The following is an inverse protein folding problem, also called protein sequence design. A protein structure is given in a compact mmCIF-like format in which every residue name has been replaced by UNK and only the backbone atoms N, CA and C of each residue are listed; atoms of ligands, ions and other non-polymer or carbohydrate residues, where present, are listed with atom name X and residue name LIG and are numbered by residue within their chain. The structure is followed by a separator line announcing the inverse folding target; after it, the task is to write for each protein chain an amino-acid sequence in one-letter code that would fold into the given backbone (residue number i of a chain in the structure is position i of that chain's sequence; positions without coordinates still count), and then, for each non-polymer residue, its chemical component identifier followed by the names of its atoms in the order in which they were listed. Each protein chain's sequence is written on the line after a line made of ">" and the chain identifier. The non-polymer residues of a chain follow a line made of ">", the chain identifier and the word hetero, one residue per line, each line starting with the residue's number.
data_IF_209048774106
#
_entry.id   IF_209048774106
#
_cell.length_a   1.000
_cell.length_b   1.000
_cell.length_c   1.000
_cell.angle_alpha   90.00
_cell.angle_beta   90.00
_cell.angle_gamma   90.00
#
_symmetry.space_group_name_H-M   'P 1'
#
loop_
_entity.id
_entity.type
_entity.pdbx_description
1 polymer ?
#
# COMPACT_ATOMS: atom_id res chain seq x y z
N UNK A 1 1.44 -3.18 10.49
CA UNK A 1 -0.20 -2.98 10.94
C UNK A 1 -1.22 -3.83 10.04
N UNK A 2 -0.83 -4.02 8.97
CA UNK A 2 -1.76 -5.22 8.43
C UNK A 2 -1.53 -6.31 8.55
N UNK A 3 -0.54 -6.80 8.89
CA UNK A 3 -0.05 -8.77 9.30
C UNK A 3 -1.15 -9.05 10.82
N UNK A 4 -1.07 -7.70 11.42
CA UNK A 4 -1.02 -7.93 13.28
C UNK A 4 -2.69 -8.23 13.34
N UNK A 5 -3.40 -7.45 12.27
CA UNK A 5 -4.99 -7.21 12.38
C UNK A 5 -5.58 -8.35 11.32
N UNK A 6 -4.88 -9.24 10.72
CA UNK A 6 -5.22 -10.90 9.82
C UNK A 6 -5.17 -11.72 10.80
N UNK A 7 -6.21 -12.60 11.26
CA UNK A 7 -5.63 -13.98 11.75
C UNK A 7 -4.85 -15.26 10.60
N UNK A 8 -3.83 -15.15 10.11
CA UNK A 8 -3.25 -15.51 9.59
C UNK A 8 -2.54 -17.09 9.98
N UNK A 9 -2.89 -18.09 9.68
CA UNK A 9 -2.22 -19.60 10.08
C UNK A 9 -1.34 -19.67 9.13
N UNK A 10 0.17 -19.36 9.81
CA UNK A 10 1.37 -19.62 8.83
C UNK A 10 1.74 -21.27 8.92
N UNK A 11 0.79 -21.80 9.14
CA UNK A 11 1.22 -23.56 9.06
C UNK A 11 0.63 -23.80 7.71
N UNK A 12 -0.54 -23.37 7.71
CA UNK A 12 -1.10 -23.76 5.77
C UNK A 12 -0.12 -23.37 4.86
N UNK A 13 0.26 -22.05 5.04
CA UNK A 13 0.73 -21.00 4.18
C UNK A 13 2.66 -21.84 3.91
N UNK A 14 2.81 -22.86 4.85
CA UNK A 14 3.83 -23.62 4.52
C UNK A 14 3.52 -25.08 3.68
N UNK A 15 2.43 -25.29 3.86
CA UNK A 15 2.06 -26.38 2.97
C UNK A 15 2.27 -26.02 1.06
N UNK A 16 3.30 -26.90 0.79
CA UNK A 16 3.96 -26.68 -0.51
C UNK A 16 5.33 -26.04 -0.81
N UNK A 17 5.75 -25.33 0.66
CA UNK A 17 7.10 -24.68 0.25
C UNK A 17 8.15 -25.50 0.04
N UNK A 18 8.26 -26.56 0.31
CA UNK A 18 9.05 -27.34 -0.18
C UNK A 18 9.19 -28.07 -1.45
N UNK A 19 8.33 -28.14 -2.26
CA UNK A 19 8.03 -28.54 -3.52
C UNK A 19 8.36 -27.64 -4.77
N UNK A 20 8.26 -25.85 -3.74
CA UNK A 20 8.64 -25.12 -5.17
C UNK A 20 9.95 -24.46 -4.60
N UNK A 21 10.79 -24.92 -3.32
CA UNK A 21 12.55 -24.76 -3.25
C UNK A 21 13.14 -24.61 -4.17
N UNK A 22 13.06 -26.21 -4.90
CA UNK A 22 13.98 -26.50 -5.39
C UNK A 22 13.98 -25.67 -6.55
N UNK A 23 12.95 -25.36 -7.01
CA UNK A 23 12.69 -24.58 -8.68
C UNK A 23 13.05 -22.91 -8.15
N UNK A 24 12.59 -22.12 -7.23
CA UNK A 24 12.85 -21.00 -6.69
C UNK A 24 14.42 -20.81 -6.17
N UNK A 25 14.95 -21.47 -5.64
CA UNK A 25 16.43 -21.84 -5.36
C UNK A 25 17.52 -21.93 -6.55
N UNK A 26 17.00 -22.03 -7.96
CA UNK A 26 17.64 -22.64 -8.60
C UNK A 26 17.17 -21.20 -9.63
N UNK A 27 16.47 -20.43 -9.81
CA UNK A 27 16.26 -19.56 -10.16
C UNK A 27 17.25 -18.19 -9.74
N UNK A 28 16.72 -17.99 -8.17
CA UNK A 28 17.56 -17.37 -7.46
C UNK A 28 19.16 -17.43 -7.90
N UNK A 29 19.29 -18.42 -7.88
CA UNK A 29 21.41 -18.92 -8.36
C UNK A 29 21.08 -18.07 -10.18
N UNK A 30 20.06 -18.18 -10.45
CA UNK A 30 20.87 -17.80 -11.63
C UNK A 30 20.41 -16.16 -11.49
N UNK A 31 19.69 -15.15 -11.16
CA UNK A 31 20.12 -14.23 -11.05
C UNK A 31 21.02 -13.60 -10.60
N UNK A 32 21.39 -14.13 -9.29
CA UNK A 32 22.21 -14.06 -8.83
C UNK A 32 23.85 -13.96 -9.60
N UNK A 33 23.86 -15.09 -10.25
CA UNK A 33 25.07 -15.81 -11.16
C UNK A 33 25.05 -14.40 -12.24
N UNK A 34 24.09 -14.18 -13.05
CA UNK A 34 23.84 -12.76 -13.78
C UNK A 34 24.11 -10.97 -12.72
N UNK A 35 24.17 -11.29 -11.84
CA UNK A 35 24.21 -9.72 -11.01
C UNK A 35 25.66 -10.05 -11.23
N UNK A 36 25.88 -11.02 -10.61
CA UNK A 36 27.75 -11.57 -10.64
C UNK A 36 28.62 -10.96 -11.98
N UNK A 37 27.67 -11.51 -12.77
CA UNK A 37 28.56 -11.32 -14.07
C UNK A 37 28.71 -10.21 -14.62
N UNK A 38 27.61 -9.20 -14.44
CA UNK A 38 27.34 -7.68 -14.52
C UNK A 38 28.09 -7.15 -13.93
N UNK A 39 27.87 -6.53 -12.43
CA UNK A 39 28.81 -6.64 -11.49
C UNK A 39 30.54 -6.90 -12.05
N UNK A 40 30.62 -7.69 -12.49
CA UNK A 40 32.22 -8.22 -12.73
C UNK A 40 32.71 -7.41 -13.58
N UNK A 41 31.75 -7.57 -14.96
CA UNK A 41 31.55 -6.52 -16.21
C UNK A 41 32.08 -5.47 -16.16
N UNK A 42 31.86 -4.97 -15.42
CA UNK A 42 31.67 -3.07 -15.02
C UNK A 42 33.05 -2.98 -14.86
N UNK A 43 33.94 -3.57 -13.80
CA UNK A 43 35.18 -3.42 -13.57
C UNK A 43 36.31 -3.69 -15.02
N UNK A 44 35.62 -3.34 -15.80
CA UNK A 44 36.46 -4.01 -17.57
C UNK A 44 36.19 -3.00 -18.03
N UNK A 45 35.64 -2.29 -18.37
CA UNK A 45 35.06 -0.92 -18.64
C UNK A 45 35.32 0.20 -18.26
N UNK A 46 36.18 0.81 -17.85
CA UNK A 46 35.99 2.10 -16.74
C UNK A 46 35.62 3.13 -17.61
N UNK A 47 35.48 3.70 -19.28
CA UNK A 47 34.91 4.41 -20.00
C UNK A 47 33.87 4.53 -19.94
N UNK A 48 32.81 3.30 -19.88
CA UNK A 48 30.90 3.70 -19.56
C UNK A 48 30.77 4.20 -18.33
N UNK A 49 31.52 4.26 -17.22
CA UNK A 49 31.45 4.56 -15.98
C UNK A 49 31.41 6.42 -16.66
N UNK A 50 32.52 6.47 -16.90
CA UNK A 50 32.62 8.21 -17.86
C UNK A 50 31.26 8.75 -18.33
N UNK A 51 30.56 8.05 -18.86
CA UNK A 51 29.46 8.39 -19.42
C UNK A 51 28.58 8.73 -18.92
N UNK A 52 28.11 8.04 -17.61
CA UNK A 52 26.77 7.81 -17.04
C UNK A 52 26.63 8.92 -15.46
N UNK A 53 28.54 9.82 -15.52
CA UNK A 53 28.31 10.79 -14.44
C UNK A 53 27.72 11.88 -15.29
N UNK A 54 26.88 12.52 -14.84
CA UNK A 54 26.04 13.80 -15.09
C UNK A 54 27.11 14.74 -14.08
N UNK A 55 27.69 15.49 -14.81
CA UNK A 55 28.56 16.45 -14.04
C UNK A 55 27.67 17.18 -12.45
N UNK A 56 28.38 16.21 -11.16
CA UNK A 56 27.76 16.83 -9.50
C UNK A 56 28.61 17.95 -9.34
N UNK A 57 27.81 18.84 -8.63
CA UNK A 57 28.30 20.29 -8.38
C UNK A 57 29.41 19.74 -6.93
N UNK A 58 30.31 19.97 -6.71
CA UNK A 58 31.00 19.21 -5.24
C UNK A 58 30.19 19.28 -4.08
N UNK A 59 30.10 18.09 -3.41
CA UNK A 59 29.28 18.43 -2.44
C UNK A 59 29.13 18.74 -0.95
N UNK A 60 30.75 19.87 -1.27
CA UNK A 60 30.99 21.19 -0.26
C UNK A 60 30.15 22.31 -0.54
N UNK A 61 29.62 22.64 -1.79
CA UNK A 61 29.15 23.70 -2.47
C UNK A 61 27.10 23.22 -2.53
N UNK A 62 26.96 22.12 -2.35
CA UNK A 62 25.01 21.92 -2.71
C UNK A 62 24.76 20.51 -1.79
N UNK A 63 23.79 20.95 -0.87
CA UNK A 63 23.35 19.87 -0.16
C UNK A 63 22.71 18.87 -1.44
N UNK A 64 22.63 17.33 -0.77
CA UNK A 64 22.14 16.18 -1.51
C UNK A 64 20.72 16.43 -1.99
N UNK A 65 19.83 17.00 -0.68
CA UNK A 65 18.40 16.99 -1.46
C UNK A 65 18.51 18.59 -2.74
N UNK A 66 18.85 19.39 -2.05
CA UNK A 66 19.06 20.81 -3.39
C UNK A 66 19.54 19.92 -4.68
N UNK A 67 20.96 19.36 -4.70
CA UNK A 67 21.21 18.71 -5.97
C UNK A 67 19.74 17.61 -7.01
N UNK A 68 19.44 16.93 -6.20
CA UNK A 68 18.53 16.38 -6.27
C UNK A 68 17.27 16.68 -7.01
N UNK A 69 17.11 17.86 -5.98
CA UNK A 69 15.69 18.77 -6.34
C UNK A 69 15.79 19.81 -7.87
N UNK A 70 17.26 19.90 -8.39
CA UNK A 70 17.25 20.72 -9.15
C UNK A 70 17.34 19.87 -10.34
N UNK A 71 17.17 18.70 -10.30
CA UNK A 71 17.31 17.59 -11.80
C UNK A 71 15.96 16.82 -11.99
N UNK A 72 15.20 16.93 -11.13
CA UNK A 72 13.90 16.12 -10.32
C UNK A 72 13.46 17.73 -11.07
N UNK A 73 13.30 18.67 -10.93
CA UNK A 73 12.17 19.71 -11.17
C UNK A 73 13.06 20.60 -12.35
N UNK A 74 14.14 20.10 -13.38
CA UNK A 74 14.54 20.98 -14.17
C UNK A 74 14.13 19.89 -15.34
N UNK A 75 14.80 18.65 -15.48
CA UNK A 75 15.20 18.24 -17.03
C UNK A 75 14.33 16.86 -16.29
N UNK A 76 14.16 16.12 -15.56
CA UNK A 76 13.03 15.13 -15.23
C UNK A 76 11.19 15.64 -14.66
N UNK A 77 11.07 16.78 -14.65
CA UNK A 77 10.37 17.23 -14.30
C UNK A 77 8.77 16.29 -14.82
N UNK A 78 8.77 15.65 -16.26
CA UNK A 78 8.04 14.76 -16.80
C UNK A 78 7.64 13.73 -15.78
N UNK A 79 8.56 13.18 -15.64
CA UNK A 79 8.60 12.06 -14.41
C UNK A 79 8.26 12.12 -13.05
N UNK A 80 8.92 13.15 -12.95
CA UNK A 80 8.31 13.77 -11.20
C UNK A 80 6.44 13.64 -11.01
N UNK A 81 6.28 14.84 -11.98
CA UNK A 81 4.55 14.52 -12.30
C UNK A 81 3.97 13.20 -12.79
N UNK A 82 4.26 12.44 -13.70
CA UNK A 82 3.80 10.93 -13.90
C UNK A 82 3.88 10.62 -12.38
N UNK A 83 4.63 10.26 -11.83
CA UNK A 83 4.90 9.57 -9.99
C UNK A 83 3.91 10.35 -9.40
N UNK A 84 3.67 11.20 -9.66
CA UNK A 84 2.57 12.05 -8.93
C UNK A 84 1.36 11.69 -9.07
N UNK A 85 1.17 11.27 -10.62
CA UNK A 85 -0.35 10.85 -11.10
C UNK A 85 0.00 9.17 -10.80
N UNK A 86 0.72 8.51 -10.55
CA UNK A 86 0.87 6.93 -9.74
C UNK A 86 0.28 6.78 -8.13
N UNK A 87 0.84 7.99 -7.48
CA UNK A 87 0.71 8.38 -6.13
C UNK A 87 -1.25 8.46 -5.99
N UNK A 88 -1.60 9.70 -7.14
CA UNK A 88 -3.00 10.05 -6.76
C UNK A 88 -3.79 8.80 -6.93
N UNK A 89 -3.63 7.80 -8.10
CA UNK A 89 -4.28 6.76 -8.82
C UNK A 89 -4.28 5.81 -7.43
N UNK A 90 -3.27 5.64 -6.94
CA UNK A 90 -2.43 4.82 -5.72
C UNK A 90 -3.56 5.00 -4.55
N UNK A 91 -3.69 6.42 -3.87
CA UNK A 91 -4.81 6.18 -3.17
C UNK A 91 -6.37 6.30 -3.57
N UNK A 92 -6.52 6.89 -4.25
CA UNK A 92 -8.21 6.20 -5.01
C UNK A 92 -8.07 5.16 -5.00
N UNK A 93 -7.54 3.99 -5.52
CA UNK A 93 -7.50 2.68 -5.59
C UNK A 93 -7.96 2.04 -4.29
N UNK A 94 -6.64 2.54 -2.96
CA UNK A 94 -7.28 1.83 -1.84
C UNK A 94 -8.21 2.55 -1.44
N UNK A 95 -9.21 3.67 -1.74
CA UNK A 95 -10.22 3.90 -1.32
C UNK A 95 -11.47 3.53 -1.64
N UNK A 96 -10.97 3.27 -3.48
CA UNK A 96 -12.54 2.71 -4.08
C UNK A 96 -12.38 1.28 -3.83
N UNK A 97 -11.06 0.41 -3.71
CA UNK A 97 -10.70 -0.91 -3.07
C UNK A 97 -11.69 -1.57 -1.66
N UNK A 98 -11.83 -0.02 -0.75
CA UNK A 98 -12.13 -0.11 0.81
C UNK A 98 -13.41 0.49 1.03
N UNK A 99 -13.83 0.89 0.26
CA UNK A 99 -14.97 1.87 0.57
C UNK A 99 -16.39 0.46 0.24
N UNK A 100 -16.66 0.18 1.18
CA UNK A 100 -18.17 -0.36 1.42
C UNK A 100 -19.31 0.08 1.98
N UNK A 101 -20.19 0.26 0.86
CA UNK A 101 -21.79 0.43 1.69
C UNK A 101 -21.67 -0.54 2.15
N UNK A 102 -22.14 -0.54 3.89
CA UNK A 102 -23.04 -1.55 4.35
C UNK A 102 -24.64 -0.76 4.10
N UNK A 103 -25.32 -1.74 3.36
CA UNK A 103 -26.72 -1.44 3.33
C UNK A 103 -27.71 -1.75 4.64
N UNK A 104 -26.94 -2.83 5.61
CA UNK A 104 -27.91 -2.99 6.52
C UNK A 104 -27.34 -2.25 8.25
N UNK A 105 -26.19 -1.26 8.05
CA UNK A 105 -25.78 -0.64 8.99
C UNK A 105 -27.38 0.17 9.20
N UNK A 106 -27.60 0.32 10.44
CA UNK A 106 -28.52 0.96 11.43
C UNK A 106 -28.06 2.48 11.52
N UNK A 107 -28.43 3.15 10.80
CA UNK A 107 -28.12 4.67 10.85
C UNK A 107 -29.46 5.52 11.78
N UNK A 108 -28.90 6.50 12.66
CA UNK A 108 -29.47 6.91 13.05
C UNK A 108 -29.90 8.17 11.97
N UNK A 109 -31.04 8.47 12.23
CA UNK A 109 -32.10 9.44 11.84
C UNK A 109 -32.16 10.24 13.02
N UNK A 110 -31.66 11.53 13.27
CA UNK A 110 -31.33 12.56 14.46
C UNK A 110 -32.61 13.23 14.34
N UNK A 111 -33.51 13.38 13.23
CA UNK A 111 -34.34 14.53 13.22
C UNK A 111 -35.30 13.65 13.99
N UNK A 112 -35.76 12.12 13.39
CA UNK A 112 -36.71 10.91 13.52
C UNK A 112 -36.61 10.79 14.93
N UNK A 113 -35.42 10.68 15.79
CA UNK A 113 -35.06 10.77 17.05
C UNK A 113 -35.49 11.46 18.16
N UNK A 114 -35.15 12.99 17.96
CA UNK A 114 -35.44 14.02 18.27
C UNK A 114 -36.84 14.11 18.08
N UNK A 115 -37.82 14.22 17.54
CA UNK A 115 -38.63 14.13 16.82
C UNK A 115 -39.86 13.22 17.80
N UNK A 116 -39.51 12.33 18.71
CA UNK A 116 -40.06 11.43 18.96
C UNK A 116 -41.49 11.75 20.11
N UNK A 117 -42.03 10.85 20.14
CA UNK A 117 -43.37 11.54 21.11
C UNK A 117 -43.54 10.40 22.04
N UNK A 118 -43.73 10.67 23.16
CA UNK A 118 -44.29 9.33 24.25
C UNK A 118 -45.19 8.11 23.48
N UNK A 119 -46.37 8.60 22.73
CA UNK A 119 -46.92 7.92 21.54
C UNK A 119 -45.92 6.71 21.03
N UNK A 120 -44.71 7.33 20.62
CA UNK A 120 -43.92 6.49 19.60
C UNK A 120 -42.48 6.08 20.26
N UNK A 121 -42.91 6.04 21.22
CA UNK A 121 -41.91 5.86 21.86
C UNK A 121 -41.96 4.52 23.23
N UNK A 122 -43.69 4.05 23.83
CA UNK A 122 -43.31 3.32 24.28
C UNK A 122 -45.07 2.38 24.34
N UNK A 123 -45.15 1.54 23.85
CA UNK A 123 -46.79 0.34 23.62
C UNK A 123 -46.92 0.41 24.85
N UNK A 124 -48.06 0.63 25.85
CA UNK A 124 -48.83 -0.13 27.14
C UNK A 124 -49.16 -1.17 26.64
N UNK A 125 -49.10 -2.09 26.36
CA UNK A 125 -49.83 -3.67 26.60
C UNK A 125 -50.04 -4.27 27.58
N UNK A 126 -51.64 -4.27 27.80
CA UNK A 126 -51.88 -5.00 29.01
C UNK A 126 -51.88 -6.76 28.88
N UNK A 127 -51.32 -7.08 29.78
CA UNK A 127 -50.81 -9.10 29.74
C UNK A 127 -51.62 -9.15 30.59
N UNK A 128 -51.89 -10.59 30.98
CA UNK A 128 -52.67 -11.17 31.70
C UNK A 128 -51.58 -12.04 33.14
N UNK A 129 -52.00 -11.87 34.43
CA UNK A 129 -50.86 -12.43 35.19
C UNK A 129 -50.33 -13.46 34.84
N UNK A 130 -49.35 -13.77 34.26
CA UNK A 130 -49.11 -15.41 34.04
C UNK A 130 -49.09 -15.89 32.90
N UNK A 131 -49.27 -15.00 31.97
CA UNK A 131 -48.59 -15.11 30.61
C UNK A 131 -47.07 -13.95 29.93
N UNK A 132 -46.18 -14.77 30.23
CA UNK A 132 -45.39 -13.88 29.48
C UNK A 132 -45.42 -13.33 28.37
N UNK A 133 -44.56 -12.38 27.61
CA UNK A 133 -44.54 -11.94 26.47
C UNK A 133 -43.92 -12.99 25.59
#
# INVERSE_FOLDING_TARGET
>A
FVVMMLDIDFAELREGFLQYMPIGALIGLIVLLELLLVAGTWTLAPEVASLAASPIPPMADVTNAEAIGQVMYTQYVYFFQAAGMVLLVAMIGAIVLTLRKKPDAQRQSIPDQVARTAETAVELKKVEPGQGL
#
